data_IF_016029085260
#
_entry.id   IF_016029085260
#
_cell.length_a   1.000
_cell.length_b   1.000
_cell.length_c   1.000
_cell.angle_alpha   90.00
_cell.angle_beta   90.00
_cell.angle_gamma   90.00
#
_symmetry.space_group_name_H-M   'P 1'
#
loop_
_entity.id
_entity.type
_entity.pdbx_description
1 polymer ?
#
# COMPACT_ATOMS: atom_id res chain seq x y z
N UNK A 1 -24.23 -16.55 -1.20
CA UNK A 1 -22.72 -16.13 -2.25
C UNK A 1 -22.17 -14.64 -2.00
N UNK A 2 -23.00 -13.99 -1.54
CA UNK A 2 -22.73 -12.57 -0.58
C UNK A 2 -21.72 -12.37 0.04
N UNK A 3 -20.73 -13.72 1.10
CA UNK A 3 -19.71 -12.89 1.51
C UNK A 3 -18.48 -13.00 0.81
N UNK A 4 -18.51 -13.34 -0.39
CA UNK A 4 -17.47 -12.25 -1.34
C UNK A 4 -17.29 -11.32 -1.63
N UNK A 5 -18.68 -10.74 -1.71
CA UNK A 5 -18.83 -9.30 -2.16
C UNK A 5 -19.06 -8.45 -1.50
N UNK A 6 -19.37 -8.92 0.14
CA UNK A 6 -19.05 -7.98 1.50
C UNK A 6 -17.60 -7.31 1.84
N UNK A 7 -17.65 -6.57 2.20
CA UNK A 7 -16.45 -5.97 3.18
C UNK A 7 -16.33 -6.98 4.30
N UNK A 8 -15.22 -7.62 4.44
CA UNK A 8 -14.84 -8.81 5.78
C UNK A 8 -14.74 -7.86 6.95
N UNK A 9 -15.39 -8.12 7.90
CA UNK A 9 -15.38 -7.87 8.77
C UNK A 9 -13.87 -7.85 9.64
N UNK A 10 -13.30 -7.10 10.27
CA UNK A 10 -12.12 -7.05 10.72
C UNK A 10 -11.34 -8.30 11.46
N UNK A 11 -12.46 -9.30 12.74
CA UNK A 11 -12.77 -10.09 12.97
C UNK A 11 -12.25 -11.53 12.10
N UNK A 12 -12.78 -11.24 10.89
CA UNK A 12 -12.34 -12.42 9.69
C UNK A 12 -11.12 -12.21 9.02
N UNK A 13 -10.94 -10.85 8.63
CA UNK A 13 -10.08 -10.77 7.82
C UNK A 13 -8.86 -10.81 8.34
N UNK A 14 -8.36 -10.55 9.64
CA UNK A 14 -7.36 -10.13 11.23
C UNK A 14 -6.87 -11.39 10.94
N UNK A 15 -7.73 -12.47 11.47
CA UNK A 15 -6.89 -13.47 11.66
C UNK A 15 -6.86 -14.29 10.13
N UNK A 16 -7.00 -14.19 9.11
CA UNK A 16 -6.39 -14.92 7.99
C UNK A 16 -5.24 -14.09 7.86
N UNK A 17 -5.14 -13.02 7.79
CA UNK A 17 -3.90 -12.07 7.35
C UNK A 17 -2.74 -12.79 8.21
N UNK A 18 -3.20 -12.47 9.77
CA UNK A 18 -2.17 -13.52 10.49
C UNK A 18 -1.69 -14.97 10.43
N UNK A 19 -2.80 -15.93 9.80
CA UNK A 19 -2.81 -17.31 9.57
C UNK A 19 -1.64 -17.50 8.22
N UNK A 20 -1.70 -16.22 7.47
CA UNK A 20 -0.55 -16.04 6.15
C UNK A 20 0.72 -15.80 6.32
N UNK A 21 0.77 -14.81 7.42
CA UNK A 21 2.46 -14.14 8.57
C UNK A 21 2.57 -15.50 8.77
N UNK A 22 1.86 -16.45 9.33
CA UNK A 22 2.17 -17.36 10.43
C UNK A 22 3.22 -18.46 9.40
N UNK A 23 1.90 -18.71 8.64
CA UNK A 23 2.58 -19.77 7.77
C UNK A 23 3.98 -19.27 6.70
N UNK A 24 4.64 -18.33 6.43
CA UNK A 24 5.89 -17.74 6.09
C UNK A 24 6.32 -17.71 6.66
N UNK A 25 6.02 -17.47 8.23
CA UNK A 25 7.33 -17.50 9.42
C UNK A 25 7.53 -19.15 9.22
N UNK A 26 7.10 -19.96 8.83
CA UNK A 26 6.79 -21.28 9.40
C UNK A 26 7.40 -21.78 8.37
N UNK A 27 7.69 -21.44 6.99
CA UNK A 27 8.12 -21.92 6.02
C UNK A 27 9.52 -21.25 5.89
N UNK A 28 9.76 -20.85 7.21
CA UNK A 28 11.50 -19.84 7.68
C UNK A 28 11.59 -17.93 6.58
N UNK A 29 10.32 -17.93 6.15
CA UNK A 29 10.39 -16.70 5.02
C UNK A 29 9.57 -15.39 5.79
N UNK A 30 10.52 -14.73 5.93
CA UNK A 30 10.07 -13.06 6.84
C UNK A 30 9.27 -12.25 5.80
N UNK A 31 8.34 -11.61 5.89
CA UNK A 31 7.73 -10.79 4.51
C UNK A 31 7.62 -9.11 5.14
N UNK A 32 8.38 -8.58 4.79
CA UNK A 32 8.48 -7.44 4.82
C UNK A 32 8.12 -6.14 3.72
N UNK A 33 7.23 -5.34 3.35
CA UNK A 33 6.83 -4.81 2.47
C UNK A 33 7.94 -3.65 2.08
N UNK A 34 8.85 -2.84 2.91
CA UNK A 34 9.79 -2.34 2.52
C UNK A 34 11.12 -2.74 1.93
N UNK A 35 11.23 -4.42 2.28
CA UNK A 35 12.56 -5.41 1.76
C UNK A 35 12.05 -5.78 0.22
N UNK A 36 10.72 -5.55 -0.18
CA UNK A 36 10.33 -5.92 -1.74
C UNK A 36 10.78 -4.46 -2.38
N UNK A 37 10.26 -3.24 -1.90
CA UNK A 37 10.99 -2.25 -2.71
C UNK A 37 12.40 -2.40 -3.00
N UNK A 38 12.90 -2.69 -2.25
CA UNK A 38 14.97 -2.79 -2.43
C UNK A 38 14.98 -3.64 -3.12
N UNK A 39 14.33 -5.03 -3.41
CA UNK A 39 14.72 -5.75 -3.83
C UNK A 39 14.20 -5.83 -5.35
N UNK A 40 13.24 -5.18 -5.31
CA UNK A 40 12.96 -4.72 -7.10
C UNK A 40 13.89 -3.84 -7.67
N UNK A 41 14.54 -3.13 -6.80
CA UNK A 41 15.19 -1.65 -7.54
C UNK A 41 16.09 -2.63 -7.26
N UNK A 42 17.53 -3.30 -6.93
CA UNK A 42 18.50 -4.67 -6.68
C UNK A 42 18.35 -5.16 -8.46
N UNK A 43 17.09 -5.63 -8.56
CA UNK A 43 16.65 -6.29 -9.97
C UNK A 43 16.79 -5.47 -10.91
N UNK A 44 16.28 -4.69 -10.63
CA UNK A 44 16.62 -3.28 -11.88
C UNK A 44 17.96 -3.28 -12.24
N UNK A 45 18.79 -2.83 -11.23
CA UNK A 45 20.62 -2.72 -11.17
C UNK A 45 20.74 -1.58 -10.56
N UNK A 46 19.89 -0.98 -9.27
CA UNK A 46 20.26 0.19 -8.58
C UNK A 46 21.36 -0.29 -7.79
N UNK A 47 21.73 -1.43 -7.78
CA UNK A 47 23.11 -1.71 -7.24
C UNK A 47 24.42 -1.24 -7.50
N UNK A 48 23.97 -0.91 -9.18
CA UNK A 48 25.45 -0.30 -9.59
C UNK A 48 25.22 1.88 -9.15
N UNK A 49 24.60 2.27 -8.44
CA UNK A 49 24.42 3.59 -7.78
C UNK A 49 24.66 3.55 -6.77
N UNK A 50 24.12 2.76 -5.35
CA UNK A 50 23.98 2.74 -4.39
C UNK A 50 24.63 1.49 -4.16
N UNK A 51 25.29 1.45 -2.49
CA UNK A 51 26.18 0.17 -2.20
C UNK A 51 24.82 -0.49 -1.39
N UNK A 52 23.59 0.37 -1.09
CA UNK A 52 22.66 -0.31 0.16
C UNK A 52 21.88 -1.33 -0.82
N UNK A 53 21.68 -1.45 -2.38
CA UNK A 53 21.29 -2.30 -3.14
C UNK A 53 21.85 -3.59 -3.82
N UNK A 54 23.57 -3.60 -3.22
CA UNK A 54 24.15 -4.77 -3.56
C UNK A 54 24.26 -5.32 -2.53
N UNK A 55 23.13 -6.75 -2.68
CA UNK A 55 22.68 -7.70 -2.22
C UNK A 55 22.62 -8.90 -3.00
N UNK A 56 22.65 -10.14 -2.93
CA UNK A 56 21.89 -11.07 -3.45
C UNK A 56 19.92 -11.00 -3.64
N UNK A 57 19.71 -10.19 -4.87
CA UNK A 57 18.15 -10.33 -4.97
C UNK A 57 17.40 -11.23 -5.54
N UNK A 58 18.36 -12.31 -5.66
CA UNK A 58 18.11 -13.60 -6.02
C UNK A 58 17.19 -14.87 -5.59
N UNK A 59 17.83 -14.50 -3.60
CA UNK A 59 17.49 -15.32 -2.51
C UNK A 59 16.39 -14.44 -2.36
N UNK A 60 15.99 -13.06 -2.49
CA UNK A 60 14.55 -12.92 -2.25
C UNK A 60 13.62 -12.53 -3.44
N UNK A 61 13.91 -13.79 -4.25
CA UNK A 61 12.73 -13.74 -5.28
C UNK A 61 11.40 -14.31 -4.83
N UNK A 62 11.16 -14.45 -3.65
CA UNK A 62 9.91 -15.67 -3.33
C UNK A 62 8.95 -13.74 -2.73
N UNK A 63 10.22 -12.61 -2.37
CA UNK A 63 9.23 -11.55 -1.84
C UNK A 63 8.32 -11.06 -2.69
N UNK A 64 9.12 -11.07 -3.94
CA UNK A 64 8.37 -9.96 -5.22
C UNK A 64 7.19 -11.23 -5.95
N UNK A 65 7.01 -12.20 -5.64
CA UNK A 65 6.08 -13.46 -6.32
C UNK A 65 5.14 -13.05 -4.93
N UNK A 66 4.68 -12.42 -3.67
CA UNK A 66 4.01 -12.13 -2.67
C UNK A 66 3.54 -11.39 -3.48
N UNK A 67 4.44 -10.33 -3.59
CA UNK A 67 3.88 -8.90 -3.89
C UNK A 67 2.75 -8.62 -6.02
N UNK A 68 3.30 -9.39 -6.81
CA UNK A 68 2.67 -9.65 -7.32
C UNK A 68 1.38 -10.16 -7.11
N UNK A 69 1.19 -11.37 -6.68
CA UNK A 69 -0.05 -12.09 -6.32
C UNK A 69 -0.95 -11.28 -5.39
N UNK A 70 -0.12 -10.14 -4.78
CA UNK A 70 -0.95 -9.11 -3.88
C UNK A 70 -1.54 -8.22 -5.13
N UNK A 71 -0.83 -7.46 -6.32
CA UNK A 71 -1.30 -6.70 -6.78
C UNK A 71 -2.40 -7.64 -7.80
N UNK A 72 -2.10 -8.83 -8.25
CA UNK A 72 -3.15 -9.77 -9.08
C UNK A 72 -4.43 -10.12 -8.58
N UNK A 73 -4.30 -10.21 -7.20
CA UNK A 73 -5.41 -10.12 -6.07
C UNK A 73 -6.24 -8.75 -5.61
N UNK A 74 -5.55 -7.70 -5.98
CA UNK A 74 -6.28 -6.37 -5.35
C UNK A 74 -6.77 -5.94 -6.72
N UNK A 75 -5.85 -5.88 -8.31
CA UNK A 75 -6.86 -6.33 -9.64
C UNK A 75 -8.37 -6.67 -9.36
N UNK A 76 -8.18 -8.08 -9.54
CA UNK A 76 -9.11 -9.26 -8.91
C UNK A 76 -10.28 -8.49 -8.04
N UNK A 77 -9.78 -8.16 -6.98
CA UNK A 77 -10.67 -7.47 -5.86
C UNK A 77 -11.42 -6.57 -6.77
N UNK A 78 -10.96 -5.23 -7.16
CA UNK A 78 -11.54 -4.14 -7.32
C UNK A 78 -12.00 -4.17 -8.56
N UNK A 79 -11.68 -4.98 -9.43
CA UNK A 79 -12.41 -4.87 -10.85
C UNK A 79 -14.13 -5.88 -11.13
N UNK A 80 -13.78 -7.13 -10.01
CA UNK A 80 -14.86 -8.45 -10.08
C UNK A 80 -15.57 -8.59 -8.62
N UNK A 81 -14.83 -7.88 -7.41
CA UNK A 81 -15.04 -7.97 -6.49
C UNK A 81 -16.07 -6.84 -5.48
N UNK A 82 -15.54 -5.55 -5.97
CA UNK A 82 -16.24 -4.50 -5.25
C UNK A 82 -16.61 -3.38 -5.98
N UNK A 83 -17.59 -2.62 -5.07
CA UNK A 83 -18.46 -1.07 -6.21
C UNK A 83 -17.38 -0.50 -6.18
N UNK A 84 -16.11 -0.23 -5.54
CA UNK A 84 -15.23 1.02 -5.53
C UNK A 84 -15.45 1.80 -4.69
N UNK A 85 -16.70 1.39 -3.66
CA UNK A 85 -17.14 2.54 -2.71
C UNK A 85 -16.19 1.87 -1.42
N UNK A 86 -16.09 2.55 -0.29
CA UNK A 86 -15.16 2.81 0.65
C UNK A 86 -16.51 3.33 1.76
N UNK A 87 -16.69 2.18 2.67
CA UNK A 87 -17.87 2.68 4.12
C UNK A 87 -16.66 3.82 5.04
N UNK A 88 -16.56 4.67 5.10
CA UNK A 88 -16.51 5.83 5.99
C UNK A 88 -17.42 6.62 6.84
N UNK A 89 -17.03 6.66 7.79
CA UNK A 89 -17.77 7.04 8.73
C UNK A 89 -18.67 8.36 8.09
N UNK A 90 -20.09 8.51 7.63
CA UNK A 90 -20.84 9.57 7.37
C UNK A 90 -19.97 11.46 8.12
N UNK A 91 -19.71 11.13 9.17
CA UNK A 91 -19.17 12.38 10.22
C UNK A 91 -17.90 13.18 9.77
N UNK A 92 -16.93 12.23 9.56
CA UNK A 92 -16.28 12.18 9.17
C UNK A 92 -15.60 12.26 7.67
N UNK A 93 -17.07 11.91 6.70
CA UNK A 93 -16.53 12.35 5.17
C UNK A 93 -17.29 13.59 5.05
N UNK A 94 -18.37 14.29 6.38
CA UNK A 94 -18.62 15.70 6.29
C UNK A 94 -17.63 16.79 6.53
N UNK A 95 -16.68 16.07 7.73
CA UNK A 95 -15.47 17.51 8.07
C UNK A 95 -14.50 17.13 6.43
N UNK A 96 -14.44 15.93 5.95
CA UNK A 96 -13.35 16.45 4.78
C UNK A 96 -13.72 16.87 3.93
N UNK A 97 -15.21 17.23 3.68
CA UNK A 97 -15.58 18.23 3.02
C UNK A 97 -15.35 19.50 3.06
N UNK A 98 -16.42 19.66 4.30
CA UNK A 98 -16.38 20.76 5.42
C UNK A 98 -14.42 21.56 4.99
N UNK A 99 -13.73 21.19 6.03
CA UNK A 99 -12.79 21.25 5.97
C UNK A 99 -11.36 21.32 4.83
N UNK A 100 -11.12 20.22 4.51
CA UNK A 100 -10.35 20.25 3.18
C UNK A 100 -11.06 20.01 1.99
N UNK A 101 -12.00 20.19 1.40
CA UNK A 101 -13.10 20.11 0.08
C UNK A 101 -12.48 18.72 -0.53
N UNK A 102 -12.33 17.57 0.09
CA UNK A 102 -12.46 16.48 -0.19
C UNK A 102 -14.25 15.86 0.12
N UNK A 103 -14.38 16.11 -1.58
CA UNK A 103 -16.03 15.51 -1.62
C UNK A 103 -16.31 14.00 -2.13
N UNK A 104 -14.98 13.29 -2.96
CA UNK A 104 -14.99 12.05 -2.95
C UNK A 104 -14.88 11.18 -2.15
N UNK A 105 -14.69 11.81 -0.32
CA UNK A 105 -14.72 10.98 0.57
C UNK A 105 -15.61 9.74 0.65
N UNK A 106 -15.38 8.24 1.00
CA UNK A 106 -16.29 7.27 0.96
C UNK A 106 -16.54 6.84 -0.73
N UNK A 107 -16.37 7.50 -1.64
CA UNK A 107 -16.76 7.21 -3.29
C UNK A 107 -15.49 6.44 -3.84
N UNK A 108 -14.20 7.07 -3.80
CA UNK A 108 -13.04 6.05 -4.06
C UNK A 108 -11.75 5.47 -3.21
N UNK A 109 -11.13 4.82 -2.90
CA UNK A 109 -9.95 4.61 -2.29
C UNK A 109 -9.02 5.58 -2.14
N UNK A 110 -8.76 6.71 -3.45
CA UNK A 110 -8.00 7.92 -3.41
C UNK A 110 -8.67 8.66 -4.01
N UNK A 111 -8.87 9.98 -3.51
CA UNK A 111 -9.07 10.89 -3.57
C UNK A 111 -8.79 11.36 -4.62
N UNK A 112 -9.31 11.44 -5.97
CA UNK A 112 -9.40 12.25 -6.83
C UNK A 112 -8.67 13.83 -6.58
N UNK A 113 -9.28 14.53 -5.76
CA UNK A 113 -8.97 15.90 -5.29
C UNK A 113 -7.10 16.14 -5.18
N UNK A 114 -6.61 14.82 -4.37
CA UNK A 114 -5.20 14.85 -4.50
C UNK A 114 -4.44 14.15 -5.29
N UNK A 115 -4.90 13.20 -6.14
CA UNK A 115 -4.31 11.99 -6.82
C UNK A 115 -4.34 12.41 -8.46
N UNK A 116 -5.82 12.95 -8.51
CA UNK A 116 -5.24 12.95 -9.90
C UNK A 116 -4.48 13.75 -10.52
N UNK A 117 -4.47 13.51 -11.39
CA UNK A 117 -3.21 14.38 -12.79
C UNK A 117 -3.89 15.59 -13.01
N UNK A 118 -4.85 16.40 -12.75
CA UNK A 118 -5.41 17.74 -12.49
C UNK A 118 -4.63 18.27 -10.94
N UNK A 119 -5.00 17.36 -10.02
CA UNK A 119 -4.46 17.97 -8.92
C UNK A 119 -2.95 18.49 -8.69
N UNK A 120 -2.02 17.51 -9.50
CA UNK A 120 -0.65 17.53 -9.57
C UNK A 120 -0.26 19.02 -10.18
N UNK A 121 -1.01 19.71 -10.50
CA UNK A 121 -1.09 20.78 -11.04
C UNK A 121 -0.49 21.86 -9.86
N UNK A 122 -1.56 21.60 -8.81
CA UNK A 122 -1.71 22.59 -7.36
C UNK A 122 -0.35 22.56 -6.83
N UNK A 123 0.49 23.42 -6.31
CA UNK A 123 1.84 23.44 -5.78
C UNK A 123 1.15 23.12 -4.25
N UNK A 124 0.46 23.80 -3.35
CA UNK A 124 -0.22 22.78 -2.15
C UNK A 124 -0.43 21.53 -2.24
N UNK A 125 -0.75 20.95 -3.20
CA UNK A 125 -1.03 19.75 -3.36
C UNK A 125 0.28 19.05 -3.78
N UNK A 126 1.30 19.15 -4.41
CA UNK A 126 2.53 18.76 -4.32
C UNK A 126 3.44 18.62 -3.04
N UNK A 127 3.06 19.93 -2.22
CA UNK A 127 4.15 20.60 -1.35
C UNK A 127 3.97 19.09 -0.19
N UNK A 128 2.13 19.20 0.22
CA UNK A 128 1.99 17.93 0.45
C UNK A 128 2.26 16.28 0.28
N UNK A 129 2.07 15.95 -0.95
CA UNK A 129 2.38 14.77 -1.54
C UNK A 129 3.89 14.62 -0.93
N UNK A 130 4.90 15.75 -1.59
CA UNK A 130 6.58 15.54 -1.74
C UNK A 130 7.11 15.67 -0.03
N UNK A 131 6.10 16.51 1.11
CA UNK A 131 6.79 16.26 1.96
C UNK A 131 6.30 15.06 3.00
N UNK A 132 4.93 14.57 2.58
CA UNK A 132 4.59 13.15 3.49
C UNK A 132 5.56 12.10 2.88
N UNK A 133 5.63 12.29 1.63
CA UNK A 133 6.15 11.22 1.12
C UNK A 133 7.88 11.05 1.73
N UNK A 134 8.06 12.24 2.34
CA UNK A 134 9.66 12.32 2.51
C UNK A 134 10.02 11.94 3.86
N UNK A 135 8.70 12.59 4.68
CA UNK A 135 8.25 11.43 6.46
C UNK A 135 8.36 10.81 6.55
N UNK A 136 7.63 9.90 5.77
CA UNK A 136 7.38 8.27 5.53
C UNK A 136 9.12 7.60 5.29
N UNK A 137 9.36 8.35 3.88
CA UNK A 137 10.52 7.49 3.24
C UNK A 137 12.18 7.93 4.31
N UNK A 138 12.08 8.90 4.94
CA UNK A 138 13.12 9.27 6.30
C UNK A 138 12.35 8.23 7.46
N UNK A 139 11.48 8.34 8.36
CA UNK A 139 11.17 7.64 9.31
C UNK A 139 11.22 5.91 8.74
N UNK A 140 10.60 6.11 7.46
CA UNK A 140 11.28 3.65 7.29
C UNK A 140 12.39 3.63 7.38
N UNK A 141 13.54 4.61 6.78
CA UNK A 141 14.98 4.63 7.03
C UNK A 141 15.73 4.22 8.64
N UNK A 142 15.13 5.78 9.43
CA UNK A 142 15.58 6.11 10.45
C UNK A 142 15.35 4.78 11.65
N UNK A 143 14.04 3.85 11.23
CA UNK A 143 13.53 2.90 11.95
C UNK A 143 14.00 1.28 11.75
N UNK A 144 15.02 1.97 10.51
CA UNK A 144 15.47 0.73 10.43
C UNK A 144 14.77 -0.27 9.22
N UNK A 145 13.84 -0.03 9.28
CA UNK A 145 12.90 -0.41 7.97
C UNK A 145 11.41 -0.70 8.30
N UNK A 146 10.19 -0.64 7.68
CA UNK A 146 8.74 -0.89 7.90
C UNK A 146 8.25 -1.86 8.77
N UNK A 147 7.93 -1.74 10.13
CA UNK A 147 7.56 -2.91 10.85
C UNK A 147 5.94 -3.93 10.06
N UNK A 148 5.94 -3.43 8.95
CA UNK A 148 5.05 -3.92 8.36
C UNK A 148 5.77 -5.64 7.38
#
# INVERSE_FOLDING_TARGET
MDLIYEPWPWYVAGPLIALVMFVLLLVGKQFGMSSNLRTACAAVGAGKTADFFKFDWKSERWNLMVVLGAIIGGFIASNYMSDGTVEINPEIAQQLSDDYQINSAGEAYLPPEIFATDALGDPFIISVLLIGGLLVGFGARYAGGCTS
#
